data_IF_870014071360
#
_entry.id   IF_870014071360
#
_cell.length_a   1.000
_cell.length_b   1.000
_cell.length_c   1.000
_cell.angle_alpha   90.00
_cell.angle_beta   90.00
_cell.angle_gamma   90.00
#
_symmetry.space_group_name_H-M   'P 1'
#
loop_
_entity.id
_entity.type
_entity.pdbx_description
1 polymer ?
#
# COMPACT_ATOMS: atom_id res chain seq x y z
N UNK A 1 -5.87 19.26 1.38
CA UNK A 1 -6.16 18.37 0.28
C UNK A 1 -6.93 16.84 1.32
N UNK A 2 -8.19 16.79 1.82
CA UNK A 2 -8.84 16.79 3.24
C UNK A 2 -9.64 15.17 2.65
N UNK A 3 -9.79 15.31 1.72
CA UNK A 3 -10.97 14.21 1.16
C UNK A 3 -10.54 13.16 0.77
N UNK A 4 -9.32 12.79 -0.27
CA UNK A 4 -8.36 11.66 0.04
C UNK A 4 -8.30 10.78 0.89
N UNK A 5 -8.00 11.44 1.54
CA UNK A 5 -7.09 10.68 3.04
C UNK A 5 -8.21 9.74 4.03
N UNK A 6 -8.99 9.79 3.60
CA UNK A 6 -10.04 9.44 4.66
C UNK A 6 -11.00 7.96 3.45
N UNK A 7 -10.85 7.57 2.14
CA UNK A 7 -11.59 6.66 1.47
C UNK A 7 -10.54 5.99 1.41
N UNK A 8 -8.91 5.82 1.61
CA UNK A 8 -8.44 4.69 1.78
C UNK A 8 -7.62 3.70 2.89
N UNK A 9 -8.01 4.43 4.21
CA UNK A 9 -8.11 4.20 5.80
C UNK A 9 -9.73 2.80 5.40
N UNK A 10 -10.60 3.20 5.08
CA UNK A 10 -11.59 2.07 4.85
C UNK A 10 -11.23 0.83 4.16
N UNK A 11 -10.16 1.04 2.76
CA UNK A 11 -10.00 -0.55 2.09
C UNK A 11 -8.54 -0.95 3.18
N UNK A 12 -7.62 -0.21 4.20
CA UNK A 12 -6.94 -1.20 5.03
C UNK A 12 -7.45 -1.42 6.15
N UNK A 13 -9.01 -1.16 6.72
CA UNK A 13 -9.54 -1.87 7.52
C UNK A 13 -10.27 -3.16 7.12
N UNK A 14 -11.01 -3.16 5.79
CA UNK A 14 -11.07 -4.29 4.99
C UNK A 14 -10.42 -5.33 4.86
N UNK A 15 -8.89 -5.20 4.66
CA UNK A 15 -7.41 -5.53 5.22
C UNK A 15 -7.16 -6.62 6.54
N UNK A 16 -7.39 -5.38 7.01
CA UNK A 16 -7.10 -5.91 8.31
C UNK A 16 -8.04 -6.65 8.78
N UNK A 17 -9.52 -6.47 8.46
CA UNK A 17 -10.37 -7.44 9.13
C UNK A 17 -10.17 -9.13 8.45
N UNK A 18 -10.06 -9.35 7.30
CA UNK A 18 -9.68 -10.46 6.53
C UNK A 18 -8.04 -11.35 6.68
N UNK A 19 -7.37 -10.47 7.15
CA UNK A 19 -6.22 -11.14 7.19
C UNK A 19 -4.87 -10.43 8.23
N UNK A 20 -5.66 -9.92 9.06
CA UNK A 20 -4.97 -9.33 9.98
C UNK A 20 -4.98 -10.23 11.59
N UNK A 21 -5.48 -11.40 11.56
CA UNK A 21 -5.28 -12.33 12.14
C UNK A 21 -4.30 -13.61 11.89
N UNK A 22 -4.37 -13.43 10.70
CA UNK A 22 -3.16 -14.45 9.98
C UNK A 22 -1.72 -14.05 9.83
N UNK A 23 -1.97 -12.90 9.44
CA UNK A 23 -0.66 -11.69 9.03
C UNK A 23 -0.42 -10.90 10.19
N UNK A 24 -0.21 -10.95 11.41
CA UNK A 24 -0.27 -9.47 12.05
C UNK A 24 0.43 -8.59 11.84
N UNK A 25 2.09 -8.81 11.68
CA UNK A 25 3.02 -8.11 11.29
C UNK A 25 2.79 -7.45 9.96
N UNK A 26 2.36 -7.77 8.79
CA UNK A 26 2.16 -7.68 7.62
C UNK A 26 1.50 -6.60 8.15
N UNK A 27 0.10 -6.48 8.12
CA UNK A 27 -1.05 -5.68 8.69
C UNK A 27 -0.64 -4.45 9.43
N UNK A 28 0.43 -4.41 10.55
CA UNK A 28 0.67 -3.68 11.19
C UNK A 28 1.89 -2.59 10.58
N UNK A 29 2.69 -3.38 9.42
CA UNK A 29 3.68 -2.44 8.82
C UNK A 29 3.06 -1.68 7.69
N UNK A 30 1.87 -2.39 7.50
CA UNK A 30 0.91 -1.56 6.46
C UNK A 30 0.48 -0.34 7.29
N UNK A 31 -0.08 -0.54 8.49
CA UNK A 31 -0.69 0.53 9.06
C UNK A 31 0.54 1.91 9.30
N UNK A 32 1.56 1.18 10.16
CA UNK A 32 2.54 1.81 10.30
C UNK A 32 3.41 3.03 9.13
N UNK A 33 3.30 2.54 8.01
CA UNK A 33 3.59 3.16 6.91
C UNK A 33 2.48 3.83 5.73
N UNK A 34 1.33 4.03 6.38
CA UNK A 34 0.33 4.18 5.62
C UNK A 34 0.18 5.08 4.67
N UNK A 35 1.08 6.39 5.19
CA UNK A 35 1.25 8.01 4.81
C UNK A 35 1.92 7.75 3.73
N UNK A 36 2.76 7.08 3.37
CA UNK A 36 3.90 6.45 2.26
C UNK A 36 3.15 5.92 1.43
N UNK A 37 2.75 4.98 1.62
CA UNK A 37 2.00 3.76 0.71
C UNK A 37 0.59 4.50 0.19
N UNK A 38 0.27 5.36 0.63
CA UNK A 38 -1.40 5.90 0.46
C UNK A 38 -1.00 7.22 -0.53
N UNK A 39 0.64 7.15 -0.80
CA UNK A 39 0.70 8.15 -1.81
C UNK A 39 0.77 7.96 -2.50
N UNK A 40 0.73 6.31 -3.38
CA UNK A 40 0.87 5.37 -4.20
C UNK A 40 -0.55 5.72 -5.16
N UNK A 41 -1.27 6.13 -4.63
CA UNK A 41 -2.74 5.81 -5.09
C UNK A 41 -2.78 7.12 -5.90
N UNK A 42 -2.39 8.36 -5.43
CA UNK A 42 -2.26 9.30 -6.17
C UNK A 42 -2.15 9.42 -7.77
N UNK A 43 -1.20 8.75 -8.11
CA UNK A 43 -0.83 8.46 -9.23
C UNK A 43 -1.30 7.36 -10.48
N UNK A 44 -1.70 7.52 -11.96
CA UNK A 44 -2.58 7.52 -12.65
C UNK A 44 -2.35 5.61 -12.79
N UNK A 45 -3.19 5.39 -13.48
CA UNK A 45 -3.09 3.67 -13.86
C UNK A 45 -1.63 3.20 -14.16
N UNK A 46 -1.37 4.31 -15.32
CA UNK A 46 -0.15 3.63 -16.27
C UNK A 46 1.38 3.96 -15.25
N UNK A 47 1.33 4.90 -14.25
CA UNK A 47 2.31 5.23 -13.89
C UNK A 47 2.16 4.28 -12.84
N UNK A 48 1.13 3.71 -12.03
CA UNK A 48 1.39 2.73 -11.32
C UNK A 48 1.67 1.28 -11.77
N UNK A 49 1.75 0.50 -13.37
CA UNK A 49 1.82 -0.31 -13.97
C UNK A 49 3.22 -0.24 -13.94
N UNK A 50 3.95 1.12 -14.20
CA UNK A 50 5.41 0.94 -14.03
C UNK A 50 5.56 0.34 -12.81
N UNK A 51 5.32 1.27 -11.90
CA UNK A 51 6.00 0.78 -10.41
C UNK A 51 6.32 0.11 -10.02
N UNK A 52 4.94 -1.02 -10.55
CA UNK A 52 4.62 -2.39 -10.00
C UNK A 52 5.67 -3.29 -10.98
N UNK A 53 5.76 -2.76 -12.32
CA UNK A 53 7.02 -3.76 -13.49
C UNK A 53 8.19 -3.34 -13.21
N UNK A 54 8.55 -2.65 -12.79
CA UNK A 54 9.88 -1.68 -12.55
C UNK A 54 10.41 -2.43 -10.98
N UNK A 55 10.51 -4.14 -10.84
CA UNK A 55 11.24 -4.86 -9.78
C UNK A 55 12.26 -4.34 -10.22
N UNK A 56 13.02 -2.90 -9.47
CA UNK A 56 14.50 -2.65 -9.18
C UNK A 56 15.28 -3.22 -8.12
N UNK A 57 14.38 -3.74 -6.44
CA UNK A 57 14.57 -4.28 -6.15
C UNK A 57 15.04 -5.41 -5.70
N UNK A 58 14.07 -6.59 -6.38
CA UNK A 58 14.57 -8.00 -6.55
C UNK A 58 15.93 -7.79 -7.77
N UNK A 59 16.33 -7.32 -8.54
CA UNK A 59 17.33 -7.20 -9.97
C UNK A 59 18.40 -6.73 -9.17
N UNK A 60 18.53 -6.20 -7.65
CA UNK A 60 19.66 -5.92 -7.10
C UNK A 60 20.64 -6.53 -5.66
N UNK A 61 19.66 -7.63 -5.42
CA UNK A 61 19.89 -9.01 -4.56
C UNK A 61 20.46 -9.83 -4.97
N UNK A 62 21.09 -9.75 -6.06
CA UNK A 62 22.06 -10.51 -6.81
C UNK A 62 23.42 -10.61 -6.63
#
# INVERSE_FOLDING_TARGET
MPRMKHLHLAELEKIKEKWGRKYPYAVSSWENSWEDVSSFFQFSADIRRIMYTTNIIEGLNH
#
